data_IF_515478117337
#
_entry.id   IF_515478117337
#
_cell.length_a   1.000
_cell.length_b   1.000
_cell.length_c   1.000
_cell.angle_alpha   90.00
_cell.angle_beta   90.00
_cell.angle_gamma   90.00
#
_symmetry.space_group_name_H-M   'P 1'
#
loop_
_entity.id
_entity.type
_entity.pdbx_description
1 polymer ?
#
# COMPACT_ATOMS: atom_id res chain seq x y z
N UNK A 1 1.38 8.55 17.44
CA UNK A 1 0.55 7.25 17.15
C UNK A 1 0.79 6.75 16.01
N UNK A 2 1.24 5.35 15.70
CA UNK A 2 1.74 4.84 14.23
C UNK A 2 0.62 3.77 14.32
N UNK A 3 -0.20 4.26 13.32
CA UNK A 3 -1.41 3.39 13.11
C UNK A 3 -0.84 1.24 12.16
N UNK A 4 0.55 1.71 11.80
CA UNK A 4 1.06 1.03 10.87
C UNK A 4 0.19 0.29 9.67
N UNK A 5 -0.96 1.30 9.04
CA UNK A 5 -1.30 1.15 7.54
C UNK A 5 -0.97 1.00 6.49
N UNK A 6 -1.34 -0.06 5.74
CA UNK A 6 -0.63 -0.46 4.35
C UNK A 6 -1.18 -0.15 3.44
N UNK A 7 -0.74 0.04 2.25
CA UNK A 7 -0.84 0.13 0.95
C UNK A 7 -0.39 -0.76 -0.31
N UNK A 8 -0.62 -1.20 -0.89
CA UNK A 8 -0.05 -1.91 -1.68
C UNK A 8 -0.56 -1.99 -3.56
N UNK A 9 0.97 -1.14 -3.99
CA UNK A 9 0.91 -1.33 -5.61
C UNK A 9 1.15 -2.24 -6.16
N UNK A 10 0.57 -3.08 -7.54
CA UNK A 10 1.13 -3.85 -8.52
C UNK A 10 2.05 -2.58 -9.40
N UNK A 11 3.18 -3.07 -9.83
CA UNK A 11 3.58 -2.38 -10.53
C UNK A 11 4.62 -3.21 -11.88
N UNK A 12 4.75 -3.04 -12.87
CA UNK A 12 4.81 -3.78 -14.49
C UNK A 12 6.62 -3.93 -14.24
N UNK A 13 7.77 -3.17 -13.69
CA UNK A 13 8.89 -3.42 -13.47
C UNK A 13 9.41 -3.12 -12.12
N UNK A 14 10.24 -3.54 -11.39
CA UNK A 14 11.17 -2.68 -10.62
C UNK A 14 12.03 -1.97 -11.07
N UNK A 15 11.80 -1.02 -12.11
CA UNK A 15 12.49 0.16 -12.61
C UNK A 15 12.73 1.68 -11.94
N UNK A 16 13.68 2.04 -12.10
CA UNK A 16 13.13 3.65 -11.37
C UNK A 16 11.98 4.51 -12.12
N UNK A 17 11.65 3.92 -13.15
CA UNK A 17 10.76 4.98 -14.56
C UNK A 17 9.01 4.46 -13.36
N UNK A 18 9.51 3.59 -12.76
CA UNK A 18 7.57 3.20 -12.27
C UNK A 18 7.72 3.72 -11.08
N UNK A 19 8.21 3.84 -10.49
CA UNK A 19 8.27 4.31 -8.86
C UNK A 19 7.73 5.33 -8.71
N UNK A 20 7.96 6.65 -9.39
CA UNK A 20 6.93 7.67 -9.48
C UNK A 20 5.48 7.22 -9.81
N UNK A 21 4.85 6.56 -10.27
CA UNK A 21 3.89 6.19 -11.01
C UNK A 21 3.29 5.83 -9.86
N UNK A 22 3.89 4.47 -9.24
CA UNK A 22 3.32 4.28 -7.82
C UNK A 22 2.57 5.25 -6.79
N UNK A 23 4.33 5.89 -6.44
CA UNK A 23 3.83 6.57 -5.47
C UNK A 23 3.01 8.48 -5.76
N UNK A 24 2.75 8.61 -7.30
CA UNK A 24 1.51 9.31 -7.73
C UNK A 24 0.34 8.51 -6.95
N UNK A 25 0.16 7.64 -7.62
CA UNK A 25 -0.91 6.87 -6.84
C UNK A 25 -1.54 6.76 -5.33
N UNK A 26 -0.18 6.51 -5.17
CA UNK A 26 -0.63 6.47 -3.46
C UNK A 26 -0.88 7.90 -2.84
N UNK A 27 -0.29 8.72 -3.57
CA UNK A 27 -0.49 10.46 -2.89
C UNK A 27 -1.56 10.94 -3.48
N UNK A 28 -2.11 10.17 -4.82
CA UNK A 28 -3.29 10.56 -4.95
C UNK A 28 -4.72 9.83 -4.68
N UNK A 29 -4.37 8.96 -3.14
CA UNK A 29 -5.71 8.22 -2.93
C UNK A 29 -5.02 8.23 -1.38
N UNK A 30 -4.28 8.63 -0.73
CA UNK A 30 -3.41 8.73 0.77
C UNK A 30 -3.62 10.01 1.20
N UNK A 31 -3.28 10.96 0.17
CA UNK A 31 -2.57 11.90 0.45
C UNK A 31 -1.44 12.43 0.31
N UNK A 32 -0.87 13.64 0.52
CA UNK A 32 0.54 14.10 0.46
C UNK A 32 1.57 13.49 1.42
N UNK A 33 2.39 12.57 1.98
CA UNK A 33 3.32 12.21 3.28
C UNK A 33 4.85 13.39 3.03
N UNK A 34 4.48 13.86 4.54
CA UNK A 34 5.44 14.91 4.99
C UNK A 34 6.95 14.07 5.06
N UNK A 35 6.91 12.61 5.16
CA UNK A 35 8.36 12.03 5.29
C UNK A 35 8.08 10.35 4.39
N UNK A 36 9.35 10.48 3.89
CA UNK A 36 9.78 8.67 3.27
C UNK A 36 10.84 8.36 3.97
N UNK A 37 10.47 6.96 4.22
CA UNK A 37 11.23 6.57 4.46
C UNK A 37 12.11 5.18 3.94
N UNK A 38 13.41 4.99 3.65
CA UNK A 38 13.80 3.66 2.25
C UNK A 38 15.03 3.32 2.64
N UNK A 39 15.52 2.17 2.02
CA UNK A 39 16.63 1.74 1.81
C UNK A 39 17.61 2.03 0.60
N UNK A 40 18.78 1.95 0.81
CA UNK A 40 19.49 2.85 -0.20
C UNK A 40 19.74 2.13 -1.79
N UNK A 41 18.59 1.12 -1.92
CA UNK A 41 18.14 0.34 -3.23
C UNK A 41 18.26 1.60 -4.23
N UNK A 42 18.20 1.74 -5.41
CA UNK A 42 18.68 1.99 -6.38
C UNK A 42 17.43 2.81 -7.07
N UNK A 43 16.13 2.27 -7.15
CA UNK A 43 15.41 2.95 -7.52
C UNK A 43 14.71 4.54 -6.57
N UNK A 44 14.61 3.89 -5.33
CA UNK A 44 14.33 4.80 -4.34
C UNK A 44 15.80 6.06 -4.15
N UNK A 45 16.68 6.05 -4.43
CA UNK A 45 17.68 7.09 -4.58
C UNK A 45 17.54 7.67 -5.80
N UNK A 46 16.84 6.96 -6.96
CA UNK A 46 16.41 7.95 -8.07
C UNK A 46 15.44 8.50 -8.40
N UNK A 47 14.17 7.93 -6.96
CA UNK A 47 13.12 8.26 -7.21
C UNK A 47 13.14 9.58 -6.02
N UNK A 48 14.20 9.61 -5.22
CA UNK A 48 14.57 10.66 -4.21
C UNK A 48 15.04 12.41 -5.04
N UNK A 49 16.01 11.32 -6.03
CA UNK A 49 16.82 12.64 -6.73
C UNK A 49 15.57 13.38 -7.51
N UNK A 50 14.57 12.34 -8.54
CA UNK A 50 13.52 13.21 -9.18
C UNK A 50 12.42 14.23 -9.09
N UNK A 51 12.27 13.83 -7.28
CA UNK A 51 11.52 14.35 -6.36
C UNK A 51 11.85 15.67 -6.09
N UNK A 52 13.47 15.37 -5.86
CA UNK A 52 14.09 17.22 -5.71
C UNK A 52 14.71 17.97 -6.66
N UNK A 53 14.40 17.11 -7.99
CA UNK A 53 14.21 18.33 -9.12
C UNK A 53 13.11 18.79 -9.35
N UNK A 54 12.31 18.03 -9.22
CA UNK A 54 11.11 18.79 -9.36
C UNK A 54 10.41 19.55 -8.44
N UNK A 55 10.42 19.78 -7.21
CA UNK A 55 10.23 20.71 -6.42
C UNK A 55 11.14 22.05 -6.62
N UNK A 56 12.86 21.47 -6.99
CA UNK A 56 13.41 22.60 -7.48
C UNK A 56 12.51 23.76 -8.68
N UNK A 57 12.07 22.82 -9.41
CA UNK A 57 11.63 23.46 -11.12
C UNK A 57 10.00 24.37 -10.15
N UNK A 58 9.61 23.73 -9.88
CA UNK A 58 8.46 24.34 -8.67
C UNK A 58 8.73 25.73 -8.04
N UNK A 59 9.84 26.01 -7.05
CA UNK A 59 10.17 26.89 -6.86
C UNK A 59 10.68 28.00 -7.57
N UNK A 60 11.22 28.01 -8.75
CA UNK A 60 11.40 28.66 -9.49
C UNK A 60 10.10 29.09 -10.46
N UNK A 61 9.23 28.85 -10.52
CA UNK A 61 8.36 28.82 -10.61
C UNK A 61 6.91 30.16 -10.04
N UNK A 62 6.63 31.27 -10.60
CA UNK A 62 5.49 31.75 -10.40
C UNK A 62 4.44 31.27 -9.70
N UNK A 63 4.49 30.25 -9.21
CA UNK A 63 3.51 28.88 -8.55
C UNK A 63 3.73 28.40 -6.70
N UNK A 64 4.27 29.62 -6.13
CA UNK A 64 5.27 29.77 -4.96
C UNK A 64 4.44 29.65 -3.71
N UNK A 65 3.04 30.04 -4.18
CA UNK A 65 1.53 29.58 -3.32
C UNK A 65 1.51 28.25 -2.55
N UNK A 66 1.49 27.62 -3.55
CA UNK A 66 0.65 26.09 -3.64
C UNK A 66 1.78 24.84 -3.32
N UNK A 67 3.41 25.18 -3.94
CA UNK A 67 4.42 24.40 -3.54
C UNK A 67 5.41 24.18 -2.38
N UNK A 68 5.47 25.36 -2.02
CA UNK A 68 6.27 25.45 -0.70
C UNK A 68 5.70 25.17 0.37
N UNK A 69 4.93 24.68 0.79
CA UNK A 69 4.24 23.81 1.88
C UNK A 69 4.26 22.29 2.05
N UNK A 70 4.74 22.05 1.14
CA UNK A 70 4.66 20.45 0.64
C UNK A 70 5.78 19.87 0.37
N UNK A 71 7.34 20.20 0.53
CA UNK A 71 8.40 19.52 0.40
C UNK A 71 8.41 18.01 0.92
N UNK A 72 8.08 16.93 0.56
CA UNK A 72 8.16 15.59 1.00
C UNK A 72 10.01 15.05 1.30
N UNK A 73 9.80 14.82 2.79
CA UNK A 73 11.48 14.87 3.42
C UNK A 73 11.45 13.30 3.35
N UNK A 74 13.00 12.97 2.26
CA UNK A 74 13.19 11.97 2.35
C UNK A 74 14.66 11.60 3.18
N UNK A 75 14.67 10.19 3.45
CA UNK A 75 15.26 9.83 4.56
C UNK A 75 16.03 8.29 3.83
N UNK A 76 16.98 7.77 3.97
CA UNK A 76 17.69 7.09 3.79
C UNK A 76 18.13 6.34 5.04
N UNK A 77 17.64 5.16 5.46
CA UNK A 77 18.32 4.31 6.51
C UNK A 77 20.11 3.94 6.11
N UNK A 78 20.17 4.10 7.50
CA UNK A 78 22.10 3.44 7.43
C UNK A 78 22.53 2.30 6.04
N UNK A 79 23.06 1.96 5.66
CA UNK A 79 24.09 0.34 5.05
C UNK A 79 23.91 -0.38 6.15
N UNK A 80 23.29 -1.66 6.26
CA UNK A 80 23.31 -2.54 6.98
C UNK A 80 22.29 -2.27 8.62
N UNK A 81 21.53 -1.83 8.66
CA UNK A 81 21.15 -1.15 9.53
C UNK A 81 19.41 -2.01 9.47
N UNK A 82 19.61 -3.37 9.39
CA UNK A 82 18.06 -3.61 8.93
C UNK A 82 17.05 -3.56 9.81
N UNK A 83 17.22 -3.50 11.48
CA UNK A 83 16.61 -3.21 12.53
C UNK A 83 15.49 -1.88 11.94
N UNK A 84 16.25 -1.06 11.22
CA UNK A 84 15.53 0.35 10.80
C UNK A 84 14.01 -0.37 10.07
N UNK A 85 14.26 -1.39 9.10
CA UNK A 85 13.58 -1.82 7.96
C UNK A 85 12.30 -2.83 8.53
N UNK A 86 12.27 -3.00 9.67
CA UNK A 86 11.30 -4.20 10.74
C UNK A 86 10.12 -4.00 10.27
N UNK A 87 8.94 -3.13 10.31
CA UNK A 87 7.75 -2.29 9.98
C UNK A 87 7.32 -2.74 8.56
N UNK A 88 8.15 -2.67 7.84
CA UNK A 88 7.98 -2.79 5.62
C UNK A 88 8.12 -4.10 5.66
N UNK A 89 9.19 -4.41 6.31
CA UNK A 89 9.60 -6.01 6.47
C UNK A 89 8.28 -6.70 6.65
N UNK A 90 8.00 -6.82 7.96
CA UNK A 90 7.26 -7.73 8.57
C UNK A 90 5.61 -7.46 7.38
N UNK A 91 5.34 -6.42 7.13
CA UNK A 91 3.88 -5.41 6.08
C UNK A 91 4.30 -6.63 4.86
N UNK A 92 5.65 -7.15 4.09
CA UNK A 92 5.73 -7.46 3.21
C UNK A 92 5.47 -9.16 3.40
N UNK A 93 6.19 -9.35 4.77
CA UNK A 93 5.98 -11.03 4.70
C UNK A 93 4.15 -11.09 4.82
N UNK A 94 3.42 -10.47 5.46
CA UNK A 94 2.36 -10.65 5.81
C UNK A 94 1.68 -10.73 4.61
N UNK A 95 2.03 -9.67 3.76
CA UNK A 95 1.20 -9.67 2.11
C UNK A 95 1.58 -10.72 1.58
N UNK A 96 2.53 -11.36 1.51
CA UNK A 96 3.21 -12.68 0.98
C UNK A 96 2.38 -13.90 1.38
N UNK A 97 2.87 -14.41 2.61
CA UNK A 97 1.31 -14.96 3.77
C UNK A 97 -0.17 -15.46 2.95
N UNK A 98 -0.65 -14.03 3.01
CA UNK A 98 -1.92 -13.89 2.27
C UNK A 98 -2.13 -14.04 0.94
N UNK A 99 -1.02 -13.54 0.20
CA UNK A 99 -1.11 -14.16 -1.49
C UNK A 99 -1.07 -15.54 -1.66
N UNK A 100 0.09 -16.01 -0.89
CA UNK A 100 0.23 -17.58 -0.60
C UNK A 100 -0.59 -18.80 -0.53
N UNK A 101 -1.79 -18.29 0.51
CA UNK A 101 -2.84 -18.63 0.81
C UNK A 101 -4.36 -18.93 -0.12
N UNK A 102 -4.10 -17.52 -0.40
CA UNK A 102 -5.37 -16.66 -1.75
C UNK A 102 -4.77 -17.68 -2.60
N UNK A 103 -3.52 -18.12 -3.63
CA UNK A 103 -3.29 -18.11 -4.67
C UNK A 103 -3.10 -19.54 -5.27
N UNK A 104 -2.79 -20.82 -4.30
CA UNK A 104 -2.30 -22.03 -4.07
C UNK A 104 -1.27 -22.14 -5.44
N UNK A 105 -1.96 -22.47 -6.68
CA UNK A 105 -1.60 -22.94 -7.51
C UNK A 105 -1.95 -21.89 -9.46
N UNK A 106 -2.64 -21.01 -8.45
CA UNK A 106 -3.08 -19.87 -9.88
C UNK A 106 -2.22 -19.29 -10.26
N UNK A 107 -2.60 -19.50 -11.57
CA UNK A 107 -1.57 -18.12 -12.52
C UNK A 107 -2.27 -17.06 -12.85
N UNK A 108 -2.07 -15.83 -12.44
CA UNK A 108 -2.95 -14.86 -12.39
C UNK A 108 -2.37 -14.18 -13.60
N UNK A 109 -3.13 -13.14 -14.26
CA UNK A 109 -3.01 -11.89 -15.01
C UNK A 109 -2.61 -10.55 -14.15
N UNK A 110 -2.75 -9.47 -14.90
CA UNK A 110 -2.27 -8.10 -14.09
C UNK A 110 -3.65 -7.67 -13.12
N UNK A 111 -4.84 -7.85 -14.05
CA UNK A 111 -6.13 -6.96 -13.29
C UNK A 111 -6.19 -7.90 -11.74
N UNK A 112 -5.96 -9.18 -11.88
CA UNK A 112 -6.65 -10.44 -11.02
C UNK A 112 -5.58 -10.26 -10.00
N UNK A 113 -4.37 -10.14 -10.20
CA UNK A 113 -3.33 -9.75 -8.86
C UNK A 113 -3.66 -8.54 -8.27
N UNK A 114 -4.02 -7.19 -9.63
CA UNK A 114 -4.24 -6.10 -8.83
C UNK A 114 -5.38 -6.27 -7.88
N UNK A 115 -6.24 -6.98 -8.23
CA UNK A 115 -7.75 -6.92 -7.42
C UNK A 115 -7.54 -7.69 -6.47
N UNK A 116 -6.99 -8.88 -6.11
CA UNK A 116 -6.03 -9.47 -4.98
C UNK A 116 -4.96 -9.07 -3.91
N UNK A 117 -4.86 -8.16 -5.14
CA UNK A 117 -3.72 -6.90 -4.06
C UNK A 117 -4.39 -6.01 -3.14
N UNK A 118 -5.46 -5.90 -3.93
CA UNK A 118 -6.57 -4.49 -2.69
C UNK A 118 -7.43 -5.06 -1.85
N UNK A 119 -7.77 -6.46 -2.36
CA UNK A 119 -8.23 -7.16 -0.89
C UNK A 119 -7.15 -7.95 0.10
N UNK A 120 -6.36 -7.99 -0.09
CA UNK A 120 -5.28 -8.34 0.93
C UNK A 120 -4.68 -7.07 1.36
N UNK A 121 -4.43 -5.96 0.97
CA UNK A 121 -4.69 -4.63 1.67
C UNK A 121 -5.76 -4.22 2.52
N UNK A 122 -7.18 -4.51 2.04
CA UNK A 122 -8.27 -4.41 2.95
C UNK A 122 -7.88 -5.33 4.33
N UNK A 123 -7.67 -6.77 3.97
CA UNK A 123 -7.35 -7.26 5.37
C UNK A 123 -6.77 -6.90 6.13
N UNK A 124 -5.51 -6.64 5.54
CA UNK A 124 -4.44 -6.04 6.46
C UNK A 124 -4.53 -4.83 7.26
N UNK A 125 -5.50 -4.18 6.51
CA UNK A 125 -5.82 -2.57 7.44
C UNK A 125 -7.44 -3.04 8.48
N UNK A 126 -7.86 -4.16 7.65
CA UNK A 126 -9.16 -4.26 9.23
C UNK A 126 -8.37 -5.43 10.53
N UNK A 127 -7.27 -5.65 10.28
CA UNK A 127 -6.14 -5.88 11.93
C UNK A 127 -7.25 -5.05 12.61
N UNK A 128 -7.24 -5.53 14.08
CA UNK A 128 -7.69 -5.12 15.31
C UNK A 128 -6.29 -4.42 15.67
N UNK A 129 -6.28 -3.38 16.05
CA UNK A 129 -5.07 -2.33 16.79
C UNK A 129 -5.61 -2.72 18.47
N UNK A 130 -6.82 -2.00 18.77
CA UNK A 130 -7.75 -2.11 20.63
C UNK A 130 -9.28 -1.98 20.14
N UNK A 131 -9.45 -2.69 21.35
CA UNK A 131 -11.22 -2.64 21.75
C UNK A 131 -11.33 -1.08 21.72
N UNK A 132 -12.09 -0.47 21.19
CA UNK A 132 -13.03 0.64 21.65
C UNK A 132 -14.16 1.18 23.00
N UNK A 133 -14.57 -0.07 23.52
CA UNK A 133 -15.03 -0.16 24.32
C UNK A 133 -14.37 -0.90 25.50
N UNK A 134 -14.64 -0.97 26.78
CA UNK A 134 -14.15 -1.57 28.09
C UNK A 134 -15.36 -2.65 28.13
N UNK A 135 -16.88 -2.78 27.53
CA UNK A 135 -18.49 -3.30 27.62
C UNK A 135 -17.45 -4.98 26.60
N UNK A 136 -17.31 -5.72 27.35
CA UNK A 136 -17.23 -7.61 26.66
C UNK A 136 -18.45 -7.47 26.21
N UNK A 137 -19.46 -7.29 25.45
CA UNK A 137 -20.63 -7.45 24.79
C UNK A 137 -20.49 -6.53 23.79
N UNK A 138 -19.20 -5.54 23.54
CA UNK A 138 -19.13 -4.66 22.44
C UNK A 138 -17.88 -5.38 21.79
N UNK A 139 -18.18 -5.56 20.32
CA UNK A 139 -16.83 -6.30 19.41
C UNK A 139 -16.31 -5.02 18.59
N UNK A 140 -16.74 -4.09 18.77
CA UNK A 140 -16.21 -3.22 17.98
C UNK A 140 -14.44 -3.01 18.23
N UNK A 141 -13.79 -2.40 16.54
CA UNK A 141 -12.47 -2.39 17.45
C UNK A 141 -12.12 -1.55 16.44
N UNK A 142 -10.69 -1.06 16.85
CA UNK A 142 -10.26 0.16 16.28
C UNK A 142 -9.53 -0.76 15.46
N UNK A 143 -9.23 -0.62 13.72
CA UNK A 143 -8.16 -0.55 12.71
C UNK A 143 -7.40 0.55 12.19
N UNK A 144 -6.00 -0.03 11.71
CA UNK A 144 -5.49 0.99 10.56
C UNK A 144 -6.65 1.60 9.86
N UNK A 145 -8.00 0.74 9.23
CA UNK A 145 -8.59 0.94 8.18
C UNK A 145 -9.62 2.42 8.48
N UNK A 146 -9.93 2.68 10.14
CA UNK A 146 -10.41 3.44 10.59
C UNK A 146 -9.85 5.10 10.29
N UNK A 147 -8.39 4.88 10.82
CA UNK A 147 -7.72 6.19 9.94
C UNK A 147 -7.59 6.41 8.74
N UNK A 148 -8.05 5.34 8.06
CA UNK A 148 -8.35 5.39 6.50
C UNK A 148 -8.71 6.10 5.89
N UNK A 149 -10.11 5.52 6.57
CA UNK A 149 -11.75 6.33 5.54
C UNK A 149 -12.55 6.26 6.60
N UNK A 150 -12.49 5.90 8.07
CA UNK A 150 -13.59 6.05 9.16
C UNK A 150 -13.59 5.17 9.45
N UNK A 151 -13.37 3.91 8.90
CA UNK A 151 -14.25 2.49 9.48
C UNK A 151 -13.33 1.20 8.59
N UNK A 152 -14.07 0.13 8.94
CA UNK A 152 -12.91 -1.07 8.48
C UNK A 152 -13.13 -1.25 6.75
N UNK A 153 -11.83 -1.65 6.37
CA UNK A 153 -12.43 -1.82 4.78
C UNK A 153 -12.59 -2.75 4.91
N UNK A 154 -14.14 -2.61 3.95
CA UNK A 154 -14.80 -3.52 3.47
C UNK A 154 -14.59 -4.67 1.81
N UNK A 155 -15.09 -5.68 2.07
CA UNK A 155 -14.57 -6.52 0.84
C UNK A 155 -16.26 -6.47 0.05
N UNK A 156 -16.62 -6.80 -0.96
CA UNK A 156 -17.69 -7.34 -1.74
C UNK A 156 -18.23 -8.63 -1.09
N UNK A 157 -19.14 -9.03 -1.11
CA UNK A 157 -19.94 -10.76 -0.62
C UNK A 157 -19.75 -11.26 -1.75
N UNK A 158 -18.49 -12.18 -1.84
CA UNK A 158 -18.66 -13.07 -2.74
C UNK A 158 -19.96 -14.06 -3.05
N UNK A 159 -20.34 -14.47 -4.35
CA UNK A 159 -21.36 -15.63 -4.45
C UNK A 159 -20.60 -16.89 -3.93
N UNK A 160 -21.07 -17.33 -2.98
CA UNK A 160 -20.22 -18.66 -2.80
C UNK A 160 -20.06 -20.22 -3.53
N UNK A 161 -19.16 -19.39 -4.45
CA UNK A 161 -18.05 -20.55 -5.07
C UNK A 161 -18.78 -22.07 -4.85
N UNK A 162 -19.47 -23.02 -5.14
CA UNK A 162 -19.34 -24.41 -5.14
C UNK A 162 -18.25 -25.08 -5.94
N UNK A 163 -17.06 -25.53 -5.03
CA UNK A 163 -15.58 -25.90 -4.91
C UNK A 163 -15.48 -26.43 -6.33
N UNK A 164 -15.57 -25.87 -7.23
CA UNK A 164 -15.70 -26.33 -8.92
C UNK A 164 -14.09 -25.49 -9.12
N UNK A 165 -12.88 -26.07 -8.99
CA UNK A 165 -11.82 -25.57 -10.09
C UNK A 165 -12.26 -24.17 -10.36
N UNK A 166 -11.03 -23.24 -10.58
CA UNK A 166 -11.43 -21.94 -10.97
C UNK A 166 -10.35 -22.37 -11.92
N UNK A 167 -11.36 -22.38 -13.37
CA UNK A 167 -10.88 -23.11 -14.46
C UNK A 167 -10.49 -21.76 -15.07
N UNK A 168 -10.01 -21.40 -16.29
CA UNK A 168 -9.43 -19.77 -16.35
C UNK A 168 -10.85 -19.49 -17.55
N UNK A 169 -11.51 -20.66 -18.07
CA UNK A 169 -12.49 -20.19 -19.25
C UNK A 169 -13.64 -20.05 -18.25
N UNK A 170 -13.95 -19.98 -17.38
CA UNK A 170 -15.04 -19.56 -16.31
C UNK A 170 -14.37 -18.49 -15.36
N UNK A 171 -13.62 -18.08 -15.07
CA UNK A 171 -13.12 -16.20 -13.90
C UNK A 171 -14.20 -14.80 -14.37
N UNK A 172 -14.81 -15.41 -15.83
CA UNK A 172 -15.46 -14.10 -16.26
C UNK A 172 -16.86 -13.70 -16.76
N UNK A 173 -17.32 -15.13 -16.74
CA UNK A 173 -18.97 -15.25 -17.03
C UNK A 173 -19.28 -14.99 -15.57
N UNK A 174 -19.48 -13.61 -15.64
CA UNK A 174 -20.93 -12.69 -15.18
C UNK A 174 -20.84 -11.55 -15.97
N UNK A 175 -20.65 -11.75 -17.11
CA UNK A 175 -21.50 -11.33 -18.05
C UNK A 175 -22.32 -11.95 -19.58
#
# INVERSE_FOLDING_TARGET
MFTKAVHLELVSSLSAAVFPSALRRFVSRRGYPSDIYSDNGTNFVGASAYLKDLFQLLHNSNVQDYSSSKNIQWHFIPPYAPNFGGVWEASVKLTKHHLLKTLKVAVLNFEELATILCQIEACINSRCLYPLSSDPKDLQVLTPGHFLIGCPLLELPDHSLNKQSLSIHSRWSLF
#
